data_IF_783867743319
#
_entry.id   IF_783867743319
#
_cell.length_a   1.000
_cell.length_b   1.000
_cell.length_c   1.000
_cell.angle_alpha   90.00
_cell.angle_beta   90.00
_cell.angle_gamma   90.00
#
_symmetry.space_group_name_H-M   'P 1'
#
loop_
_entity.id
_entity.type
_entity.pdbx_description
1 polymer ?
#
# COMPACT_ATOMS: atom_id res chain seq x y z
N UNK A 1 -13.59 2.47 36.70
CA UNK A 1 -15.11 1.00 36.70
C UNK A 1 -14.62 -0.67 36.82
N UNK A 2 -14.46 -1.49 37.01
CA UNK A 2 -14.60 -2.43 37.22
C UNK A 2 -15.84 -3.59 37.09
N UNK A 3 -16.36 -3.92 35.46
CA UNK A 3 -17.36 -4.81 35.51
C UNK A 3 -16.69 -6.39 35.22
N UNK A 4 -17.98 -7.80 35.89
CA UNK A 4 -17.07 -8.55 35.33
C UNK A 4 -17.90 -9.81 34.40
N UNK A 5 -18.42 -9.62 33.45
CA UNK A 5 -19.53 -10.36 32.68
C UNK A 5 -20.25 -10.30 31.22
N UNK A 6 -20.44 -8.73 31.46
CA UNK A 6 -21.21 -8.30 29.77
C UNK A 6 -21.57 -6.76 30.60
N UNK A 7 -21.53 -6.20 29.61
CA UNK A 7 -21.67 -4.98 30.13
C UNK A 7 -22.85 -4.20 28.95
N UNK A 8 -24.37 -4.23 28.90
CA UNK A 8 -25.24 -3.89 27.66
C UNK A 8 -25.90 -2.39 27.97
N UNK A 9 -25.65 -1.30 27.62
CA UNK A 9 -26.36 0.12 27.13
C UNK A 9 -27.04 0.15 26.06
N UNK A 10 -28.06 1.00 26.10
CA UNK A 10 -28.94 1.12 24.81
C UNK A 10 -28.86 2.74 24.36
N UNK A 11 -28.40 3.67 25.50
CA UNK A 11 -27.76 5.08 25.15
C UNK A 11 -26.69 5.66 25.10
N UNK A 12 -26.84 7.07 24.82
CA UNK A 12 -25.18 7.79 24.88
C UNK A 12 -24.64 7.44 26.27
N UNK A 13 -23.20 7.24 26.47
CA UNK A 13 -22.26 6.60 27.64
C UNK A 13 -21.37 8.25 27.17
N UNK A 14 -21.36 8.84 28.61
CA UNK A 14 -20.38 9.64 29.12
C UNK A 14 -19.35 9.11 29.93
N UNK A 15 -17.89 8.82 29.74
CA UNK A 15 -17.35 8.73 31.29
C UNK A 15 -15.94 9.07 31.00
N UNK A 16 -15.71 9.85 32.35
CA UNK A 16 -14.43 10.65 32.48
C UNK A 16 -13.44 9.81 33.19
N UNK A 17 -13.46 8.47 33.62
CA UNK A 17 -12.22 7.93 34.34
C UNK A 17 -12.15 6.55 33.59
N UNK A 18 -11.15 5.68 33.41
CA UNK A 18 -11.05 4.66 33.14
C UNK A 18 -12.09 3.19 33.09
N UNK A 19 -12.17 2.73 32.23
CA UNK A 19 -12.99 1.49 32.32
C UNK A 19 -12.14 0.39 31.96
N UNK A 20 -12.61 -0.68 32.78
CA UNK A 20 -12.09 -2.44 32.46
C UNK A 20 -13.98 -3.26 32.50
N UNK A 21 -13.49 -4.12 31.92
CA UNK A 21 -14.75 -4.98 31.59
C UNK A 21 -14.13 -6.06 31.58
N UNK A 22 -14.18 -7.11 32.23
CA UNK A 22 -13.69 -8.38 31.88
C UNK A 22 -14.27 -9.33 30.54
N UNK A 23 -15.41 -8.75 30.12
CA UNK A 23 -16.05 -9.25 28.88
C UNK A 23 -16.35 -8.60 27.83
N UNK A 24 -18.29 -8.73 27.25
CA UNK A 24 -18.39 -8.03 26.34
C UNK A 24 -19.19 -6.47 26.71
N UNK A 25 -19.19 -5.76 25.77
CA UNK A 25 -19.15 -4.90 25.69
C UNK A 25 -20.64 -4.02 24.73
N UNK A 26 -21.73 -4.12 24.81
CA UNK A 26 -22.95 -3.95 23.57
C UNK A 26 -23.17 -2.68 24.17
N UNK A 27 -23.13 -1.72 23.12
CA UNK A 27 -23.76 -0.12 23.37
C UNK A 27 -24.26 0.14 21.62
N UNK A 28 -25.81 0.47 22.24
CA UNK A 28 -26.83 1.01 21.27
C UNK A 28 -26.15 2.44 20.48
N UNK A 29 -26.05 3.19 21.19
CA UNK A 29 -25.69 4.70 21.28
C UNK A 29 -23.90 5.14 21.15
N UNK A 30 -24.17 6.47 21.28
CA UNK A 30 -22.80 7.67 21.28
C UNK A 30 -22.26 6.95 22.63
N UNK A 31 -20.98 6.54 22.72
CA UNK A 31 -19.91 6.59 23.83
C UNK A 31 -18.40 7.32 23.61
N UNK A 32 -18.56 8.21 24.44
CA UNK A 32 -17.37 9.27 24.69
C UNK A 32 -16.35 8.86 26.18
N UNK A 33 -15.36 8.16 25.92
CA UNK A 33 -14.59 7.95 27.32
C UNK A 33 -12.76 8.92 26.80
N UNK A 34 -13.12 9.47 27.95
CA UNK A 34 -11.91 10.67 28.28
C UNK A 34 -10.53 10.23 28.59
N UNK A 35 -10.80 8.93 29.09
CA UNK A 35 -9.56 7.96 29.51
C UNK A 35 -9.24 6.06 29.33
N UNK A 36 -9.06 5.74 29.44
CA UNK A 36 -8.29 4.01 29.01
C UNK A 36 -9.89 3.58 29.28
N UNK A 37 -9.81 2.76 27.63
CA UNK A 37 -10.84 1.41 27.86
C UNK A 37 -10.46 0.09 27.47
N UNK A 38 -9.61 -0.96 28.51
CA UNK A 38 -9.25 -2.22 28.60
C UNK A 38 -10.93 -2.78 28.97
N UNK A 39 -10.91 -3.61 27.69
CA UNK A 39 -11.98 -5.15 27.92
C UNK A 39 -11.28 -6.44 27.83
N UNK A 40 -11.71 -7.36 28.28
CA UNK A 40 -11.11 -8.27 28.17
C UNK A 40 -11.67 -9.40 26.91
N UNK A 41 -12.86 -8.84 26.03
CA UNK A 41 -13.42 -9.61 25.16
C UNK A 41 -13.88 -8.68 24.10
N UNK A 42 -15.15 -9.06 23.42
CA UNK A 42 -15.48 -8.38 22.24
C UNK A 42 -16.31 -7.04 22.85
N UNK A 43 -16.24 -6.37 21.83
CA UNK A 43 -16.88 -4.79 22.01
C UNK A 43 -18.19 -4.65 20.37
N UNK A 44 -19.30 -4.38 20.57
CA UNK A 44 -20.46 -4.29 19.69
C UNK A 44 -21.13 -2.22 19.59
N UNK A 45 -20.61 -1.62 19.16
CA UNK A 45 -21.13 -0.41 19.25
C UNK A 45 -21.93 0.02 17.96
N UNK A 46 -22.85 0.80 17.92
CA UNK A 46 -24.11 1.34 17.35
C UNK A 46 -23.74 2.69 16.61
N UNK A 47 -23.49 3.09 17.49
CA UNK A 47 -23.05 4.46 17.19
C UNK A 47 -21.50 5.27 17.18
N UNK A 48 -21.17 6.32 17.14
CA UNK A 48 -20.06 7.28 17.11
C UNK A 48 -19.26 7.23 18.52
N UNK A 49 -18.22 6.58 18.10
CA UNK A 49 -17.03 6.48 19.44
C UNK A 49 -15.91 7.68 19.66
N UNK A 50 -16.37 8.00 20.49
CA UNK A 50 -14.60 8.89 20.72
C UNK A 50 -13.99 8.62 21.94
N UNK A 51 -12.86 7.94 22.21
CA UNK A 51 -11.94 7.70 22.80
C UNK A 51 -10.68 8.53 22.68
N UNK A 52 -10.78 9.19 24.12
CA UNK A 52 -9.01 10.09 24.03
C UNK A 52 -7.81 9.50 24.38
N UNK A 53 -8.18 8.90 25.63
CA UNK A 53 -7.34 7.50 26.30
C UNK A 53 -6.77 6.48 25.29
N UNK A 54 -6.24 5.11 25.96
CA UNK A 54 -6.13 3.94 25.16
C UNK A 54 -7.50 3.41 24.71
N UNK A 55 -7.17 2.35 24.15
CA UNK A 55 -8.06 1.26 23.83
C UNK A 55 -7.17 0.06 23.68
N UNK A 56 -7.65 -0.84 24.42
CA UNK A 56 -7.33 -2.31 24.88
C UNK A 56 -8.18 -3.28 24.42
N UNK A 57 -8.40 -3.91 23.54
CA UNK A 57 -9.60 -5.45 23.74
C UNK A 57 -8.34 -6.40 23.41
N UNK A 58 -9.12 -7.61 23.90
CA UNK A 58 -8.33 -8.80 24.11
C UNK A 58 -8.97 -9.48 22.75
N UNK A 59 -10.14 -9.05 22.21
CA UNK A 59 -10.79 -10.12 21.35
C UNK A 59 -10.95 -8.98 19.69
N UNK A 60 -12.61 -8.62 19.43
CA UNK A 60 -12.50 -8.06 18.46
C UNK A 60 -13.82 -6.93 18.68
N UNK A 61 -13.38 -5.59 18.13
CA UNK A 61 -14.18 -4.04 17.52
C UNK A 61 -15.00 -4.43 16.54
N UNK A 62 -15.98 -4.42 16.84
CA UNK A 62 -17.28 -3.78 15.44
C UNK A 62 -18.24 -2.65 16.19
N UNK A 63 -17.83 -1.71 15.18
CA UNK A 63 -18.36 -0.38 15.23
C UNK A 63 -19.19 0.05 14.31
N UNK A 64 -20.73 -0.06 14.20
CA UNK A 64 -21.57 0.68 13.46
C UNK A 64 -21.69 2.10 12.51
N UNK A 65 -20.61 2.78 13.87
CA UNK A 65 -20.69 4.43 13.44
C UNK A 65 -18.79 4.86 12.85
N UNK A 66 -18.69 5.85 13.20
CA UNK A 66 -17.37 6.50 13.26
C UNK A 66 -16.71 6.35 14.49
N UNK A 67 -15.15 6.46 14.24
CA UNK A 67 -14.30 6.37 15.23
C UNK A 67 -13.23 7.57 15.18
N UNK A 68 -13.20 7.78 16.39
CA UNK A 68 -12.32 9.23 16.73
C UNK A 68 -11.56 8.46 18.05
N UNK A 69 -10.11 8.41 17.78
CA UNK A 69 -9.38 8.09 19.05
C UNK A 69 -8.26 8.85 18.82
N UNK A 70 -8.02 9.22 19.70
CA UNK A 70 -6.41 9.82 20.21
C UNK A 70 -5.06 9.50 20.67
N UNK A 71 -5.68 8.27 21.74
CA UNK A 71 -4.30 7.57 22.28
C UNK A 71 -4.21 6.40 21.22
N UNK A 72 -3.17 5.30 21.77
CA UNK A 72 -2.99 3.69 21.15
C UNK A 72 -4.00 3.46 21.29
N UNK A 73 -4.21 2.15 19.93
CA UNK A 73 -5.47 1.48 19.93
C UNK A 73 -4.55 -0.42 19.80
N UNK A 74 -4.74 -0.83 20.59
CA UNK A 74 -3.98 -2.29 20.98
C UNK A 74 -5.34 -3.45 20.48
N UNK A 75 -5.67 -4.10 19.40
CA UNK A 75 -6.85 -4.95 19.68
C UNK A 75 -6.25 -6.30 18.91
N UNK A 76 -6.50 -7.79 20.11
CA UNK A 76 -5.89 -9.24 20.03
C UNK A 76 -6.48 -9.70 18.67
N UNK A 77 -7.61 -9.04 18.16
CA UNK A 77 -8.53 -9.50 16.90
C UNK A 77 -9.24 -8.91 16.04
N UNK A 78 -9.95 -8.65 15.10
CA UNK A 78 -10.31 -8.19 14.13
C UNK A 78 -11.04 -6.64 14.51
N UNK A 79 -10.73 -5.73 13.56
CA UNK A 79 -11.57 -4.53 13.61
C UNK A 79 -12.92 -4.54 12.22
N UNK A 80 -14.00 -4.08 12.77
CA UNK A 80 -14.94 -3.88 11.63
C UNK A 80 -15.78 -2.93 11.67
N UNK A 81 -15.32 -1.79 11.09
CA UNK A 81 -15.78 -0.24 11.42
C UNK A 81 -17.16 -0.36 9.80
N UNK A 82 -18.03 0.36 10.28
CA UNK A 82 -19.17 0.47 8.86
C UNK A 82 -18.69 2.16 8.40
N UNK A 83 -18.51 3.12 9.18
CA UNK A 83 -17.92 4.65 8.76
C UNK A 83 -16.30 4.67 8.76
N UNK A 84 -16.22 5.80 9.37
CA UNK A 84 -14.37 6.35 9.14
C UNK A 84 -13.81 6.01 10.42
N UNK A 85 -12.62 6.33 10.25
CA UNK A 85 -11.72 5.60 11.57
C UNK A 85 -10.96 7.21 11.07
N UNK A 86 -10.79 7.85 12.70
CA UNK A 86 -9.82 9.05 12.79
C UNK A 86 -8.68 8.53 13.91
N UNK A 87 -7.62 8.52 13.51
CA UNK A 87 -6.69 8.08 14.85
C UNK A 87 -5.71 8.81 15.03
N UNK A 88 -5.56 9.17 16.20
CA UNK A 88 -3.90 10.07 16.53
C UNK A 88 -3.16 9.54 17.02
N UNK A 89 -2.97 8.19 17.85
CA UNK A 89 -1.70 7.40 18.33
C UNK A 89 -1.67 6.73 17.35
N UNK A 90 -0.94 5.49 17.84
CA UNK A 90 -0.40 4.02 17.08
C UNK A 90 -1.95 2.96 17.31
N UNK A 91 -1.43 2.45 16.04
CA UNK A 91 -2.57 1.23 15.85
C UNK A 91 -2.18 -0.23 15.82
N UNK A 92 -2.69 -1.33 16.68
CA UNK A 92 -2.26 -2.39 16.45
C UNK A 92 -3.34 -3.28 16.94
N UNK A 93 -3.24 -4.19 15.28
CA UNK A 93 -4.39 -5.15 15.05
C UNK A 93 -3.48 -6.62 14.73
N UNK A 94 -3.63 -7.88 15.87
CA UNK A 94 -3.22 -8.79 16.00
C UNK A 94 -4.18 -9.94 15.05
N UNK A 95 -5.02 -9.31 14.01
CA UNK A 95 -5.65 -10.01 12.60
C UNK A 95 -6.01 -9.03 11.78
N UNK A 96 -7.41 -8.91 11.58
CA UNK A 96 -7.52 -8.23 10.52
C UNK A 96 -8.04 -6.51 10.45
N UNK A 97 -8.33 -5.58 9.54
CA UNK A 97 -9.16 -4.14 9.12
C UNK A 97 -10.30 -4.28 8.43
N UNK A 98 -11.20 -4.57 8.54
CA UNK A 98 -12.52 -3.53 7.69
C UNK A 98 -13.10 -2.68 7.87
N UNK A 99 -13.01 -1.38 6.73
CA UNK A 99 -13.46 -0.68 6.88
C UNK A 99 -14.85 0.00 5.97
N UNK A 100 -15.70 0.44 5.93
CA UNK A 100 -16.77 0.77 4.79
C UNK A 100 -16.14 2.15 4.44
N UNK A 101 -15.43 3.11 5.23
CA UNK A 101 -14.96 3.90 5.02
C UNK A 101 -13.66 4.88 5.00
N UNK A 102 -13.27 6.38 4.82
CA UNK A 102 -11.66 6.61 5.21
C UNK A 102 -10.94 6.15 6.53
N UNK A 103 -9.62 5.98 6.39
CA UNK A 103 -9.14 5.47 7.63
C UNK A 103 -7.88 7.08 7.43
N UNK A 104 -7.74 7.38 8.18
CA UNK A 104 -7.23 8.09 8.93
C UNK A 104 -6.30 8.26 9.99
N UNK A 105 -4.65 8.16 9.99
CA UNK A 105 -4.21 7.35 11.23
C UNK A 105 -2.72 7.96 11.01
N UNK A 106 -2.57 9.16 12.59
CA UNK A 106 -1.59 10.22 12.17
C UNK A 106 -0.61 9.39 13.06
N UNK A 107 -0.22 8.25 13.70
CA UNK A 107 0.95 7.28 14.56
C UNK A 107 1.01 6.21 13.23
N UNK A 108 1.64 5.55 13.60
CA UNK A 108 2.25 4.13 13.30
C UNK A 108 1.58 3.10 13.13
N UNK A 109 0.76 1.99 12.24
CA UNK A 109 -0.06 0.93 12.18
C UNK A 109 0.67 -0.16 11.78
N UNK A 110 0.11 -0.97 12.68
CA UNK A 110 0.97 -2.29 12.45
C UNK A 110 0.02 -3.72 12.40
N UNK A 111 -0.18 -4.34 11.24
CA UNK A 111 -1.66 -5.38 11.06
C UNK A 111 -1.12 -6.74 10.93
N UNK A 112 -1.44 -7.70 12.01
CA UNK A 112 -0.75 -9.07 11.51
C UNK A 112 -1.84 -9.58 10.72
N UNK A 113 -2.87 -9.80 10.27
CA UNK A 113 -3.72 -9.58 9.18
C UNK A 113 -3.88 -8.93 7.84
N UNK A 114 -4.86 -8.61 7.69
CA UNK A 114 -5.86 -8.49 6.14
C UNK A 114 -5.69 -7.37 6.95
N UNK A 115 -5.99 -6.49 5.40
CA UNK A 115 -6.43 -4.53 5.45
C UNK A 115 -7.29 -4.47 4.40
N UNK A 116 -8.79 -4.56 4.53
CA UNK A 116 -9.80 -4.07 3.36
C UNK A 116 -10.29 -2.77 4.16
N UNK A 117 -9.95 -1.78 2.74
CA UNK A 117 -10.94 -0.59 3.32
C UNK A 117 -11.57 -0.10 1.43
N UNK A 118 -12.78 0.04 1.92
CA UNK A 118 -13.94 1.00 0.64
C UNK A 118 -13.98 2.02 0.18
N UNK A 119 -13.11 3.25 1.34
CA UNK A 119 -12.68 4.29 0.81
C UNK A 119 -11.43 4.53 1.13
N UNK A 120 -10.55 5.53 1.55
CA UNK A 120 -9.14 6.37 1.03
C UNK A 120 -8.21 5.93 2.60
N UNK A 121 -7.52 6.11 2.13
CA UNK A 121 -6.34 5.73 3.18
C UNK A 121 -5.25 6.59 3.24
N UNK A 122 -4.97 7.95 4.97
CA UNK A 122 -4.25 8.83 4.95
C UNK A 122 -3.19 7.95 6.39
N UNK A 123 -1.93 8.04 5.89
CA UNK A 123 -1.14 7.73 7.16
C UNK A 123 -0.12 8.69 7.38
N UNK A 124 -0.08 9.53 8.19
CA UNK A 124 0.95 9.95 8.67
C UNK A 124 2.66 9.33 9.00
N UNK A 125 2.46 8.27 9.61
CA UNK A 125 3.52 7.19 10.12
C UNK A 125 3.61 6.12 9.30
N UNK A 126 4.14 5.04 9.83
CA UNK A 126 4.87 4.08 8.99
C UNK A 126 3.75 2.79 8.76
N UNK A 127 3.93 1.77 8.15
CA UNK A 127 2.69 1.57 7.51
C UNK A 127 3.42 -0.28 7.69
N UNK A 128 3.48 -1.30 8.85
CA UNK A 128 3.54 -2.61 8.45
C UNK A 128 2.22 -3.44 8.65
N UNK A 129 2.30 -3.86 7.47
CA UNK A 129 1.18 -5.35 7.21
C UNK A 129 1.44 -6.76 7.37
N UNK A 130 1.36 -7.70 7.91
CA UNK A 130 1.65 -8.64 7.62
C UNK A 130 1.24 -9.73 6.41
N UNK A 131 -0.28 -9.26 6.08
CA UNK A 131 -0.89 -9.93 5.56
C UNK A 131 -1.47 -9.08 3.93
N UNK A 132 -2.41 -9.55 3.33
CA UNK A 132 -2.83 -8.95 2.36
C UNK A 132 -3.56 -7.41 2.14
N UNK A 133 -3.37 -6.46 0.89
CA UNK A 133 -3.93 -5.27 1.29
C UNK A 133 -5.22 -4.93 0.35
N UNK A 134 -6.05 -5.02 0.26
CA UNK A 134 -7.37 -4.00 -0.85
C UNK A 134 -7.77 -2.67 -0.45
N UNK A 135 -7.63 -1.94 -1.27
CA UNK A 135 -8.07 -0.75 -0.99
C UNK A 135 -9.00 -0.23 -2.50
N UNK A 136 -9.95 0.03 -2.21
CA UNK A 136 -10.71 0.47 -3.32
C UNK A 136 -10.51 2.04 -3.85
N UNK A 137 -10.09 2.91 -2.53
CA UNK A 137 -9.73 4.13 -3.14
C UNK A 137 -8.23 4.80 -2.99
N UNK A 138 -7.97 5.93 -2.61
CA UNK A 138 -6.43 6.60 -3.28
C UNK A 138 -5.85 5.97 -1.61
N UNK A 139 -4.80 6.11 -1.67
CA UNK A 139 -3.73 5.79 -0.72
C UNK A 139 -2.71 7.06 -0.38
N UNK A 140 -2.27 7.53 0.59
CA UNK A 140 -1.18 8.82 0.65
C UNK A 140 -0.66 8.04 1.94
N UNK A 141 0.45 7.72 2.04
CA UNK A 141 1.67 7.66 2.99
C UNK A 141 2.54 8.44 2.95
N UNK A 142 2.53 9.30 4.22
CA UNK A 142 4.18 9.78 4.69
C UNK A 142 5.04 9.25 5.06
N UNK A 143 5.22 7.89 6.48
CA UNK A 143 6.21 7.32 6.30
C UNK A 143 6.33 6.01 5.26
N UNK A 144 7.03 5.28 6.07
CA UNK A 144 7.94 3.68 5.39
C UNK A 144 6.49 2.96 4.98
N UNK A 145 6.76 1.75 4.22
CA UNK A 145 5.41 0.97 3.95
C UNK A 145 6.28 -0.34 3.69
N UNK A 146 5.82 -1.11 4.70
CA UNK A 146 6.04 -3.01 4.42
C UNK A 146 5.11 -3.64 4.52
N UNK A 147 4.73 -4.15 3.31
CA UNK A 147 3.87 -5.44 3.33
C UNK A 147 4.32 -6.33 2.67
N UNK A 148 4.11 -7.50 3.36
CA UNK A 148 4.20 -9.17 3.42
C UNK A 148 3.87 -9.64 2.31
N UNK A 149 2.47 -9.76 1.86
CA UNK A 149 1.99 -10.31 1.09
C UNK A 149 1.40 -9.76 -0.20
N UNK A 150 0.14 -9.87 -1.04
CA UNK A 150 -0.44 -8.93 -2.05
C UNK A 150 -0.69 -7.78 -1.49
N UNK A 151 -0.85 -6.63 -2.28
CA UNK A 151 -1.36 -4.95 -2.47
C UNK A 151 -2.04 -5.30 -3.95
N UNK A 152 -3.15 -4.87 -4.07
CA UNK A 152 -4.16 -4.86 -4.44
C UNK A 152 -5.12 -3.27 -4.27
N UNK A 153 -5.00 -1.96 -5.35
CA UNK A 153 -5.57 -0.77 -5.03
C UNK A 153 -5.80 -0.67 -6.24
N UNK A 154 -7.36 -0.18 -5.88
CA UNK A 154 -7.99 0.72 -7.22
C UNK A 154 -8.27 2.16 -7.68
N UNK A 155 -7.69 2.65 -6.37
CA UNK A 155 -7.21 4.21 -6.76
C UNK A 155 -5.90 4.62 -7.08
N UNK A 156 -5.26 5.77 -6.61
CA UNK A 156 -3.88 6.46 -6.74
C UNK A 156 -3.09 5.90 -5.71
N UNK A 157 -1.76 5.56 -5.66
CA UNK A 157 -0.70 5.55 -4.23
C UNK A 157 0.40 6.68 -4.52
N UNK A 158 0.22 7.44 -3.51
CA UNK A 158 1.48 8.27 -3.21
C UNK A 158 2.16 7.48 -2.01
N UNK A 159 3.29 7.77 -2.19
CA UNK A 159 4.18 7.30 -1.57
C UNK A 159 5.70 8.50 -0.95
N UNK A 160 5.48 9.25 0.32
CA UNK A 160 6.53 9.46 0.63
C UNK A 160 7.93 8.98 0.91
N UNK A 161 8.15 7.80 1.75
CA UNK A 161 8.81 7.21 1.82
C UNK A 161 9.30 5.84 1.39
N UNK A 162 10.24 5.32 2.14
CA UNK A 162 10.90 3.81 1.58
C UNK A 162 9.32 2.86 1.44
N UNK A 163 9.43 2.14 0.13
CA UNK A 163 8.39 1.07 -0.12
C UNK A 163 9.16 -0.47 -0.19
N UNK A 164 8.93 -1.44 0.51
CA UNK A 164 8.88 -2.51 0.33
C UNK A 164 7.94 -3.43 0.17
N UNK A 165 7.75 -4.10 -0.54
CA UNK A 165 6.74 -5.27 -0.61
C UNK A 165 7.14 -6.58 -0.87
N UNK A 166 6.87 -8.01 0.12
CA UNK A 166 6.98 -9.14 -0.16
C UNK A 166 6.53 -9.63 -1.47
N UNK A 167 5.07 -10.05 -1.59
CA UNK A 167 4.25 -10.58 -2.56
C UNK A 167 4.08 -9.99 -3.78
N UNK A 168 3.29 -10.16 -4.32
CA UNK A 168 2.49 -9.28 -5.61
C UNK A 168 1.59 -7.90 -5.44
N UNK A 169 1.99 -6.58 -6.50
CA UNK A 169 1.38 -5.56 -6.02
C UNK A 169 0.78 -5.45 -7.82
N UNK A 170 -0.36 -5.34 -7.37
CA UNK A 170 -1.48 -4.67 -8.37
C UNK A 170 -1.95 -3.39 -8.40
N UNK A 171 -1.82 -2.37 -9.00
CA UNK A 171 -2.39 -1.12 -9.31
C UNK A 171 -3.05 -0.57 -10.31
N UNK A 172 -4.26 0.08 -9.74
CA UNK A 172 -5.10 0.34 -11.33
C UNK A 172 -4.83 1.78 -11.32
N UNK A 173 -4.70 2.44 -10.66
CA UNK A 173 -4.59 3.97 -10.89
C UNK A 173 -3.28 4.31 -10.86
N UNK A 174 -2.88 5.57 -10.40
CA UNK A 174 -1.36 6.51 -10.82
C UNK A 174 -0.66 6.07 -9.57
N UNK A 175 0.53 5.69 -9.77
CA UNK A 175 1.70 5.22 -8.29
C UNK A 175 2.59 6.36 -8.35
N UNK A 176 2.67 7.31 -7.22
CA UNK A 176 3.86 8.37 -7.56
C UNK A 176 4.63 7.78 -6.13
N UNK A 177 5.80 7.45 -6.33
CA UNK A 177 7.24 7.06 -5.05
C UNK A 177 8.26 8.26 -5.10
N UNK A 178 8.08 8.57 -3.82
CA UNK A 178 9.24 9.81 -3.81
C UNK A 178 10.85 8.82 -3.06
N UNK A 179 10.49 7.79 -2.57
CA UNK A 179 11.62 7.23 -1.94
C UNK A 179 11.87 5.64 -2.52
N UNK A 180 12.83 4.89 -2.02
CA UNK A 180 13.19 3.58 -2.68
C UNK A 180 11.74 2.65 -2.41
N UNK A 181 11.79 1.95 -3.72
CA UNK A 181 11.10 1.16 -3.96
C UNK A 181 11.42 -0.49 -3.63
N UNK A 182 11.74 -1.41 -2.95
CA UNK A 182 12.13 -2.80 -3.06
C UNK A 182 10.83 -3.89 -3.74
N UNK A 183 11.09 -4.00 -4.57
CA UNK A 183 9.27 -5.34 -4.89
C UNK A 183 9.92 -6.51 -4.89
N UNK A 184 9.48 -7.62 -3.75
CA UNK A 184 9.91 -8.94 -4.09
C UNK A 184 9.39 -9.89 -5.39
N UNK A 185 7.62 -9.76 -5.29
CA UNK A 185 7.06 -10.52 -5.89
C UNK A 185 6.87 -9.47 -7.62
N UNK A 186 5.68 -9.85 -8.28
CA UNK A 186 5.53 -8.87 -9.33
C UNK A 186 5.09 -8.46 -9.60
N UNK A 187 5.11 -7.06 -10.27
CA UNK A 187 4.33 -5.73 -10.40
C UNK A 187 3.78 -5.42 -11.52
N UNK A 188 2.23 -5.38 -11.97
CA UNK A 188 1.59 -5.12 -12.53
C UNK A 188 0.71 -3.42 -12.30
N UNK A 189 1.27 -2.40 -13.01
CA UNK A 189 1.33 -0.83 -13.30
C UNK A 189 -0.09 -0.76 -14.63
N UNK A 190 -1.40 -0.66 -14.03
CA UNK A 190 -2.33 -0.59 -14.91
C UNK A 190 -2.16 1.76 -15.63
N UNK A 191 -1.71 2.31 -14.67
CA UNK A 191 -1.62 3.97 -14.49
C UNK A 191 -0.45 4.41 -14.62
N UNK A 192 -0.78 5.69 -14.57
CA UNK A 192 1.04 6.49 -14.56
C UNK A 192 1.99 6.01 -13.97
N UNK A 193 3.02 5.85 -13.57
CA UNK A 193 4.17 5.41 -12.65
C UNK A 193 5.05 6.66 -12.59
N UNK A 194 5.45 7.58 -11.44
CA UNK A 194 6.47 7.99 -11.17
C UNK A 194 7.65 8.08 -10.13
N UNK A 195 8.69 7.46 -10.15
CA UNK A 195 9.43 6.88 -9.27
C UNK A 195 10.60 7.97 -9.40
N UNK A 196 11.27 8.50 -8.11
CA UNK A 196 12.09 9.44 -7.78
C UNK A 196 13.24 8.51 -7.50
N UNK A 197 13.12 7.46 -6.77
CA UNK A 197 14.38 7.20 -5.52
C UNK A 197 14.58 5.68 -6.98
N UNK A 198 15.35 4.72 -6.40
CA UNK A 198 16.11 3.88 -6.98
C UNK A 198 14.47 2.27 -6.73
N UNK A 199 15.03 1.73 -7.84
CA UNK A 199 13.41 0.80 -7.84
C UNK A 199 14.22 -0.38 -7.96
N UNK A 200 14.11 -1.87 -7.29
CA UNK A 200 14.61 -2.93 -6.97
C UNK A 200 13.35 -3.88 -7.11
N UNK A 201 13.67 -4.31 -8.45
CA UNK A 201 12.02 -5.86 -8.49
C UNK A 201 12.99 -6.91 -9.15
N UNK A 202 12.88 -7.68 -7.40
CA UNK A 202 12.87 -9.27 -7.98
C UNK A 202 11.90 -10.02 -8.88
N UNK A 203 10.69 -10.03 -9.37
CA UNK A 203 9.69 -10.47 -9.71
C UNK A 203 9.73 -9.61 -10.95
N UNK A 204 8.73 -9.92 -12.08
CA UNK A 204 8.75 -9.24 -13.18
C UNK A 204 7.80 -7.95 -13.25
N UNK A 205 7.87 -7.38 -13.80
CA UNK A 205 7.05 -5.44 -14.45
C UNK A 205 6.30 -5.80 -15.51
N UNK A 206 5.66 -5.68 -15.25
CA UNK A 206 3.89 -5.24 -16.33
C UNK A 206 3.68 -3.74 -16.51
N UNK A 207 3.70 -2.83 -17.26
CA UNK A 207 3.05 -1.61 -17.63
C UNK A 207 2.58 -1.82 -18.57
N UNK A 208 1.18 -0.77 -18.04
CA UNK A 208 0.15 -0.83 -19.11
C UNK A 208 -0.04 0.65 -20.00
N UNK A 209 0.43 1.46 -18.18
CA UNK A 209 0.33 3.37 -18.42
C UNK A 209 1.79 3.65 -19.02
N UNK A 210 2.17 4.98 -18.96
CA UNK A 210 3.75 5.33 -18.54
C UNK A 210 4.00 5.53 -17.25
N UNK A 211 5.72 5.28 -17.75
CA UNK A 211 6.66 5.32 -16.55
C UNK A 211 7.74 6.30 -16.37
N UNK A 212 7.80 6.99 -15.84
CA UNK A 212 9.09 8.31 -15.72
C UNK A 212 9.86 7.77 -14.41
N UNK A 213 11.05 6.85 -14.82
CA UNK A 213 12.14 6.86 -13.25
C UNK A 213 13.44 7.60 -13.53
N UNK A 214 13.25 8.08 -12.67
CA UNK A 214 14.15 9.11 -12.32
C UNK A 214 15.84 8.45 -11.58
N UNK A 215 15.88 7.46 -10.78
CA UNK A 215 16.67 6.62 -9.73
C UNK A 215 17.59 5.22 -10.85
N UNK A 216 18.21 4.85 -10.34
CA UNK A 216 18.47 3.61 -10.56
C UNK A 216 17.41 2.61 -11.12
N UNK A 217 17.00 1.92 -11.82
CA UNK A 217 16.41 0.72 -11.78
C UNK A 217 16.91 -0.62 -12.04
N UNK A 218 17.08 -1.85 -11.21
CA UNK A 218 17.13 -2.90 -11.50
C UNK A 218 16.13 -3.88 -11.34
N UNK A 219 15.91 -4.71 -12.41
CA UNK A 219 14.81 -5.64 -12.51
C UNK A 219 15.64 -6.90 -12.79
N UNK A 220 15.14 -7.89 -11.97
CA UNK A 220 15.40 -9.81 -11.81
C UNK A 220 15.04 -9.97 -12.32
N UNK A 221 13.58 -9.73 -13.02
CA UNK A 221 12.61 -10.93 -13.91
C UNK A 221 12.38 -10.02 -15.23
N UNK A 222 11.64 -10.05 -15.89
CA UNK A 222 11.15 -10.14 -17.24
C UNK A 222 10.50 -8.34 -17.31
N UNK A 223 10.36 -7.64 -18.23
CA UNK A 223 10.19 -6.09 -18.40
C UNK A 223 8.95 -6.46 -19.76
N UNK A 224 8.06 -6.31 -19.48
CA UNK A 224 6.69 -6.44 -20.49
C UNK A 224 6.04 -4.48 -20.12
N UNK A 225 6.41 -4.08 -21.43
CA UNK A 225 6.07 -2.56 -21.46
C UNK A 225 4.78 -2.38 -22.59
N UNK A 226 3.70 -2.27 -22.50
CA UNK A 226 2.90 -1.58 -23.31
C UNK A 226 2.61 -0.27 -23.44
N UNK A 227 2.74 0.69 -22.33
CA UNK A 227 3.02 2.12 -22.46
C UNK A 227 4.51 2.88 -22.83
N UNK A 228 4.74 4.27 -22.93
CA UNK A 228 5.62 4.64 -22.39
C UNK A 228 6.86 4.38 -21.74
N UNK A 229 7.66 4.17 -21.73
CA UNK A 229 8.66 4.46 -20.30
C UNK A 229 10.02 5.75 -20.57
N UNK A 230 10.84 6.66 -19.72
CA UNK A 230 11.25 7.53 -19.56
C UNK A 230 12.70 7.02 -18.79
N UNK A 231 13.44 6.95 -18.83
CA UNK A 231 14.75 6.47 -17.81
C UNK A 231 16.10 7.79 -18.22
N UNK A 232 15.47 8.32 -16.59
CA UNK A 232 16.58 9.20 -16.39
C UNK A 232 17.60 8.46 -15.81
N UNK A 233 17.96 7.42 -15.21
CA UNK A 233 19.26 6.82 -14.98
C UNK A 233 19.44 5.46 -14.95
N UNK A 234 20.15 4.60 -14.59
CA UNK A 234 20.58 3.02 -14.80
C UNK A 234 19.53 1.91 -15.29
N UNK A 235 19.66 1.47 -16.05
CA UNK A 235 18.67 0.36 -16.10
C UNK A 235 19.51 -1.08 -15.84
N UNK A 236 19.78 -2.01 -15.36
CA UNK A 236 20.28 -3.48 -15.16
C UNK A 236 18.86 -4.28 -15.41
N UNK A 237 18.70 -5.00 -16.47
CA UNK A 237 17.78 -6.32 -16.28
C UNK A 237 18.53 -7.38 -17.00
N UNK A 238 17.92 -8.59 -15.72
CA UNK A 238 18.91 -9.68 -15.47
C UNK A 238 17.73 -10.75 -16.49
N UNK A 239 16.11 -10.39 -16.67
CA UNK A 239 15.60 -11.33 -17.68
C UNK A 239 15.25 -10.10 -19.37
N UNK A 240 14.10 -10.79 -19.69
CA UNK A 240 14.10 -10.40 -21.31
C UNK A 240 13.24 -9.21 -21.23
N UNK A 241 13.33 -8.59 -22.26
CA UNK A 241 12.81 -7.29 -22.73
C UNK A 241 11.46 -7.45 -23.37
N UNK A 242 10.36 -7.10 -23.14
CA UNK A 242 8.91 -6.70 -24.40
C UNK A 242 8.54 -5.73 -24.27
N UNK A 243 9.16 -5.04 -25.76
CA UNK A 243 8.64 -3.47 -25.83
C UNK A 243 7.06 -3.63 -26.88
N UNK A 244 6.01 -3.10 -26.18
CA UNK A 244 5.17 -2.66 -26.80
C UNK A 244 4.97 -1.37 -27.32
N UNK A 245 5.09 -0.41 -26.69
CA UNK A 245 5.42 0.95 -26.79
C UNK A 245 7.01 1.88 -26.80
N UNK A 246 6.77 2.96 -26.51
CA UNK A 246 8.16 3.15 -26.60
C UNK A 246 9.03 3.17 -25.40
N UNK A 247 10.60 3.27 -25.56
CA UNK A 247 11.24 3.35 -24.55
C UNK A 247 12.59 4.37 -24.82
N UNK A 248 12.23 5.51 -23.97
CA UNK A 248 13.49 6.46 -24.06
C UNK A 248 14.62 6.23 -23.02
N UNK A 249 15.39 6.21 -23.48
CA UNK A 249 16.84 5.95 -22.15
C UNK A 249 17.91 7.33 -22.45
N UNK A 250 18.20 8.23 -21.24
CA UNK A 250 18.81 9.08 -21.60
C UNK A 250 19.92 9.01 -20.65
N UNK A 251 20.01 7.35 -19.61
CA UNK A 251 21.45 6.60 -18.93
C UNK A 251 21.59 5.30 -19.41
N UNK A 252 22.55 4.57 -18.76
CA UNK A 252 23.03 3.33 -19.37
C UNK A 252 21.83 2.20 -19.15
N UNK A 253 21.49 1.51 -20.42
CA UNK A 253 21.09 -0.12 -20.13
C UNK A 253 21.82 -0.76 -20.41
N UNK A 254 21.82 -2.76 -19.31
CA UNK A 254 22.59 -3.01 -19.29
C UNK A 254 21.28 -4.00 -19.71
N UNK A 255 21.47 -5.46 -20.39
CA UNK A 255 20.70 -5.89 -20.84
C UNK A 255 21.02 -7.69 -20.71
N UNK A 256 20.60 -8.81 -20.00
CA UNK A 256 21.36 -10.01 -19.65
C UNK A 256 20.21 -10.89 -20.70
N UNK A 257 19.26 -10.76 -21.06
CA UNK A 257 18.05 -11.48 -21.31
C UNK A 257 17.80 -10.62 -23.04
N UNK A 258 16.61 -11.50 -23.77
CA UNK A 258 16.57 -11.17 -24.75
C UNK A 258 15.77 -9.76 -24.71
N UNK A 259 15.29 -9.13 -26.03
CA UNK A 259 14.69 -8.12 -26.35
C UNK A 259 13.93 -8.08 -27.74
N UNK A 260 12.24 -8.42 -27.30
CA UNK A 260 11.57 -8.16 -28.33
C UNK A 260 11.21 -6.75 -28.66
N UNK A 261 11.36 -6.43 -29.72
CA UNK A 261 10.79 -5.15 -30.32
C UNK A 261 9.30 -5.10 -30.96
N UNK A 262 8.75 -4.37 -30.80
CA UNK A 262 7.29 -4.83 -31.15
C UNK A 262 6.98 -2.69 -30.94
N UNK A 263 7.44 -2.18 -30.80
CA UNK A 263 7.17 -0.39 -30.01
C UNK A 263 8.79 0.15 -30.57
N UNK A 264 8.95 1.27 -30.01
CA UNK A 264 10.29 2.19 -30.38
C UNK A 264 11.20 1.94 -29.32
N UNK A 265 12.59 2.17 -29.48
CA UNK A 265 13.96 2.33 -28.78
C UNK A 265 14.55 3.47 -29.06
N UNK A 266 14.64 4.43 -27.96
CA UNK A 266 15.37 5.84 -28.34
C UNK A 266 16.71 5.74 -27.51
N UNK A 267 17.76 5.84 -27.97
CA UNK A 267 19.00 5.95 -26.81
C UNK A 267 19.68 7.01 -26.97
N UNK A 268 19.78 7.70 -26.08
CA UNK A 268 20.72 9.06 -25.53
C UNK A 268 21.68 8.65 -24.54
N UNK A 269 21.67 7.26 -24.17
CA UNK A 269 23.24 6.68 -22.98
C UNK A 269 23.66 5.60 -23.62
N UNK A 270 24.22 4.44 -22.70
CA UNK A 270 25.08 3.61 -23.75
C UNK A 270 24.13 2.22 -23.48
N UNK A 271 23.88 1.35 -24.85
CA UNK A 271 23.63 0.07 -24.63
C UNK A 271 24.37 -0.97 -24.65
N UNK A 272 24.44 -1.96 -23.44
CA UNK A 272 24.95 -3.15 -23.18
C UNK A 272 24.09 -4.46 -23.49
N UNK A 273 24.66 -4.93 -24.30
CA UNK A 273 23.71 -6.34 -24.99
C UNK A 273 24.20 -7.61 -24.74
N UNK A 274 23.87 -8.58 -24.02
CA UNK A 274 24.64 -9.47 -23.58
C UNK A 274 24.06 -10.86 -23.84
N UNK A 275 22.43 -10.23 -24.31
CA UNK A 275 21.75 -11.54 -24.99
C UNK A 275 21.41 -11.45 -26.41
N UNK A 276 20.01 -11.69 -27.05
CA UNK A 276 19.34 -11.68 -28.56
C UNK A 276 18.66 -10.50 -28.68
N UNK A 277 18.78 -9.39 -29.72
CA UNK A 277 17.95 -8.61 -30.16
C UNK A 277 16.95 -9.07 -31.36
N UNK A 278 15.73 -9.21 -31.06
CA UNK A 278 14.45 -9.80 -32.13
C UNK A 278 13.92 -8.54 -32.36
N UNK A 279 13.70 -7.92 -33.72
CA UNK A 279 12.75 -6.83 -34.51
C UNK A 279 11.62 -7.81 -34.84
N UNK A 280 10.59 -7.48 -34.27
CA UNK A 280 9.56 -7.02 -34.29
C UNK A 280 8.82 -6.65 -36.21
N UNK A 281 8.71 -7.43 -37.26
CA UNK A 281 8.05 -6.23 -38.40
C UNK A 281 8.12 -4.74 -38.69
N UNK A 282 9.43 -4.84 -39.24
CA UNK A 282 10.46 -3.45 -39.61
C UNK A 282 9.44 -2.97 -41.03
N UNK A 283 8.45 -1.85 -40.15
CA UNK A 283 8.17 -0.79 -41.35
C UNK A 283 9.30 0.54 -40.83
N UNK A 284 10.31 0.57 -41.26
CA UNK A 284 11.19 1.37 -41.34
C UNK A 284 11.18 2.90 -42.13
N UNK A 285 10.73 4.02 -41.45
CA UNK A 285 10.70 5.46 -41.98
C UNK A 285 11.83 6.05 -41.22
N UNK A 286 12.78 5.29 -40.43
CA UNK A 286 14.40 5.98 -40.06
C UNK A 286 15.03 4.97 -39.97
N UNK A 287 16.49 5.20 -40.15
CA UNK A 287 17.29 3.95 -39.90
C UNK A 287 17.55 3.66 -38.52
N UNK A 288 17.63 2.46 -38.46
CA UNK A 288 18.24 1.71 -37.07
C UNK A 288 20.37 1.62 -37.23
N UNK A 289 20.65 2.28 -36.16
CA UNK A 289 22.14 2.61 -36.24
C UNK A 289 22.31 1.92 -34.78
N UNK A 290 23.09 0.46 -34.65
CA UNK A 290 23.91 -0.68 -33.95
C UNK A 290 25.51 0.22 -33.93
N UNK A 291 25.23 0.63 -32.74
CA UNK A 291 26.84 0.81 -32.46
C UNK A 291 27.38 -0.99 -31.99
N UNK A 292 28.54 -0.77 -32.54
CA UNK A 292 29.43 -1.91 -32.30
C UNK A 292 30.53 -2.09 -31.50
#
# INVERSE_FOLDING_TARGET
>A
MILGRELTLGGEMTQGVEMTLGGELKMGGEMILEEELTLGGEMTQGGEMTLRGEMILGEELTLGGEMTQGGEMILGGEMTLGGELKMGGEMILGEGLTLGGELTQGGEMILGGEMILGGELTLGGELTLGGEMTLGGEMTLGGEMTLGEELALGGELTQGGEMTQGGEMILGGELTLGGELTQGGEMTQGGEMTQGGEMILGGELTLGGEMTQGGEMILGGELTLGGEMTLGGKMILGGEMILGGELTLEGELTLRGEIILGGQMILGGELTLAGELILGGIDSGRELILGG
#
